data_IF_278127026566
#
_entry.id   IF_278127026566
#
_cell.length_a   1.000
_cell.length_b   1.000
_cell.length_c   1.000
_cell.angle_alpha   90.00
_cell.angle_beta   90.00
_cell.angle_gamma   90.00
#
_symmetry.space_group_name_H-M   'P 1'
#
loop_
_entity.id
_entity.type
_entity.pdbx_description
1 polymer ?
#
# COMPACT_ATOMS: atom_id res chain seq x y z
N UNK A 1 -39.67 6.94 -27.98
CA UNK A 1 -39.60 7.87 -27.47
C UNK A 1 -39.13 9.16 -27.70
N UNK A 2 -39.37 9.86 -28.18
CA UNK A 2 -38.70 10.80 -28.63
C UNK A 2 -38.30 12.29 -27.62
N UNK A 3 -36.91 12.77 -27.97
CA UNK A 3 -35.94 13.49 -27.01
C UNK A 3 -35.13 14.22 -27.86
N UNK A 4 -35.32 15.41 -27.27
CA UNK A 4 -34.30 16.95 -27.61
C UNK A 4 -33.41 17.22 -27.05
N UNK A 5 -32.25 18.16 -27.35
CA UNK A 5 -31.42 18.35 -26.91
C UNK A 5 -31.80 20.13 -27.13
N UNK A 6 -32.06 20.96 -26.10
CA UNK A 6 -32.31 23.08 -26.95
C UNK A 6 -31.51 23.29 -25.98
N UNK A 7 -30.75 24.50 -26.53
CA UNK A 7 -30.22 25.50 -26.13
C UNK A 7 -30.63 26.79 -25.70
N UNK A 8 -31.98 27.29 -24.51
CA UNK A 8 -32.55 28.18 -24.33
C UNK A 8 -31.86 29.16 -23.94
N UNK A 9 -31.53 30.34 -24.85
CA UNK A 9 -30.85 31.29 -25.52
C UNK A 9 -31.56 32.21 -24.09
N UNK A 10 -32.54 32.63 -23.77
CA UNK A 10 -33.11 33.61 -22.98
C UNK A 10 -32.67 32.89 -21.61
N UNK A 11 -32.60 31.70 -21.09
CA UNK A 11 -32.62 31.35 -19.79
C UNK A 11 -31.06 30.96 -19.55
N UNK A 12 -29.97 30.81 -20.65
CA UNK A 12 -28.77 30.19 -20.73
C UNK A 12 -28.89 28.59 -20.35
N UNK A 13 -29.64 27.89 -19.95
CA UNK A 13 -30.23 27.00 -19.86
C UNK A 13 -29.58 25.70 -20.82
N UNK A 14 -29.47 24.93 -20.94
CA UNK A 14 -29.20 23.57 -21.89
C UNK A 14 -30.66 22.79 -21.47
N UNK A 15 -31.36 22.64 -21.98
CA UNK A 15 -32.94 21.60 -21.43
C UNK A 15 -32.76 20.39 -22.65
N UNK A 16 -33.06 19.38 -21.81
CA UNK A 16 -33.56 18.26 -22.74
C UNK A 16 -35.03 18.32 -22.19
N UNK A 17 -35.87 17.85 -23.56
CA UNK A 17 -37.11 17.66 -23.76
C UNK A 17 -37.38 16.42 -23.98
N UNK A 18 -37.88 16.03 -23.58
CA UNK A 18 -39.01 14.39 -24.04
C UNK A 18 -40.71 14.53 -24.70
N UNK A 19 -40.67 14.09 -25.44
CA UNK A 19 -41.96 14.54 -25.76
C UNK A 19 -43.15 12.90 -25.22
N UNK A 20 -44.30 13.43 -24.52
CA UNK A 20 -45.18 12.86 -23.86
C UNK A 20 -46.31 12.35 -24.56
N UNK A 21 -46.55 11.54 -25.20
CA UNK A 21 -47.68 10.62 -26.25
C UNK A 21 -49.22 11.07 -25.02
N UNK A 22 -49.17 10.80 -23.93
CA UNK A 22 -50.13 11.23 -22.94
C UNK A 22 -50.82 12.79 -23.18
N UNK A 23 -50.00 14.24 -22.84
CA UNK A 23 -49.94 14.96 -22.84
C UNK A 23 -49.95 15.61 -24.16
N UNK A 24 -49.56 15.17 -25.39
CA UNK A 24 -49.05 15.59 -26.88
C UNK A 24 -48.33 17.13 -26.55
N UNK A 25 -47.13 17.03 -25.83
CA UNK A 25 -46.22 17.92 -25.35
C UNK A 25 -44.71 17.68 -25.36
N UNK A 26 -44.19 18.27 -25.44
CA UNK A 26 -42.61 18.61 -25.08
C UNK A 26 -42.26 19.05 -23.60
N UNK A 27 -42.30 18.18 -22.60
CA UNK A 27 -41.45 17.79 -20.91
C UNK A 27 -40.59 18.07 -20.94
N UNK A 28 -40.03 18.95 -19.98
CA UNK A 28 -38.57 19.09 -19.51
C UNK A 28 -38.60 17.93 -18.47
N UNK A 29 -37.40 17.36 -19.27
CA UNK A 29 -36.54 16.30 -18.91
C UNK A 29 -35.46 16.20 -17.47
N UNK A 30 -34.90 16.61 -18.40
CA UNK A 30 -33.56 17.37 -17.50
C UNK A 30 -33.40 18.82 -17.95
N UNK A 31 -32.30 19.88 -17.14
CA UNK A 31 -31.97 20.83 -17.41
C UNK A 31 -30.51 21.57 -16.74
N UNK A 32 -29.54 22.08 -17.19
CA UNK A 32 -28.18 22.73 -17.16
C UNK A 32 -27.77 23.70 -17.35
N UNK A 33 -27.82 24.57 -16.03
CA UNK A 33 -27.56 24.35 -14.87
C UNK A 33 -28.35 24.31 -14.14
N UNK A 34 -28.19 23.46 -12.77
CA UNK A 34 -29.33 23.11 -11.75
C UNK A 34 -29.29 23.63 -10.43
N UNK A 35 -28.31 24.08 -10.14
CA UNK A 35 -27.39 24.07 -8.99
C UNK A 35 -26.73 25.61 -9.07
N UNK A 36 -26.76 26.61 -7.99
CA UNK A 36 -25.57 27.06 -7.79
C UNK A 36 -23.59 26.67 -8.04
N UNK A 37 -23.54 25.58 -8.10
CA UNK A 37 -22.27 25.31 -7.90
C UNK A 37 -22.22 24.49 -9.43
N UNK A 38 -23.12 24.34 -10.34
CA UNK A 38 -22.94 24.22 -11.77
C UNK A 38 -22.24 25.55 -12.61
N UNK A 39 -22.01 26.84 -11.87
CA UNK A 39 -21.43 27.94 -12.57
C UNK A 39 -20.22 27.49 -12.44
N UNK A 40 -19.55 27.99 -13.47
CA UNK A 40 -17.96 27.86 -13.47
C UNK A 40 -17.55 28.65 -12.25
N UNK A 41 -16.55 27.86 -11.50
CA UNK A 41 -15.54 28.91 -10.70
C UNK A 41 -15.95 29.08 -9.55
N UNK A 42 -16.87 28.88 -9.30
CA UNK A 42 -17.68 29.59 -8.29
C UNK A 42 -16.60 29.47 -6.50
N UNK A 43 -15.97 28.33 -6.38
CA UNK A 43 -15.41 28.24 -4.71
C UNK A 43 -13.81 28.62 -5.00
N UNK A 44 -13.41 28.96 -6.36
CA UNK A 44 -11.65 29.56 -6.87
C UNK A 44 -11.06 28.33 -7.24
N UNK A 45 -10.06 28.37 -7.21
CA UNK A 45 -8.75 27.07 -6.82
C UNK A 45 -9.33 26.49 -6.02
N UNK A 46 -8.42 25.21 -6.10
CA UNK A 46 -8.87 24.17 -4.59
C UNK A 46 -9.74 24.29 -3.60
N UNK A 47 -10.75 24.65 -4.06
CA UNK A 47 -12.10 24.78 -2.84
C UNK A 47 -12.89 23.81 -4.02
N UNK A 48 -13.88 23.00 -3.02
CA UNK A 48 -14.64 22.15 -3.06
C UNK A 48 -16.05 23.09 -3.31
N UNK A 49 -17.36 23.01 -3.98
CA UNK A 49 -18.56 23.30 -4.00
C UNK A 49 -19.72 21.67 -3.70
N UNK A 50 -20.36 22.49 -2.40
CA UNK A 50 -21.22 21.51 -1.55
C UNK A 50 -22.85 22.45 -1.58
N UNK A 51 -23.43 21.87 -2.57
CA UNK A 51 -24.97 22.69 -2.25
C UNK A 51 -25.43 22.12 -1.34
N UNK A 52 -24.99 21.44 -0.29
CA UNK A 52 -26.09 20.72 0.66
C UNK A 52 -25.82 21.78 1.97
N UNK A 53 -24.22 22.66 1.81
CA UNK A 53 -23.37 23.26 3.18
C UNK A 53 -24.00 25.14 3.10
N UNK A 54 -23.34 25.13 4.38
CA UNK A 54 -23.10 26.51 4.29
C UNK A 54 -22.44 27.18 5.05
N UNK A 55 -21.28 27.58 4.60
CA UNK A 55 -21.17 27.97 3.17
C UNK A 55 -21.03 26.70 2.34
N UNK A 56 -21.27 26.97 1.29
CA UNK A 56 -21.47 26.18 0.02
C UNK A 56 -20.10 26.18 -0.34
N UNK A 57 -18.85 26.94 -0.07
CA UNK A 57 -17.47 26.48 -1.09
C UNK A 57 -16.99 26.27 0.53
N UNK A 58 -16.45 25.34 0.71
CA UNK A 58 -15.24 24.68 1.27
C UNK A 58 -13.69 23.88 0.81
N UNK A 59 -12.92 24.70 1.66
CA UNK A 59 -11.36 23.93 0.69
C UNK A 59 -11.32 22.80 1.19
N UNK A 60 -10.51 21.77 0.23
CA UNK A 60 -10.09 20.63 0.20
C UNK A 60 -9.23 20.46 1.59
N UNK A 61 -9.37 19.33 2.30
CA UNK A 61 -8.52 18.67 3.04
C UNK A 61 -6.98 19.13 2.71
N UNK A 62 -6.33 20.00 3.69
CA UNK A 62 -4.87 20.13 3.36
C UNK A 62 -4.96 21.43 2.60
N UNK A 63 -5.72 22.23 2.36
CA UNK A 63 -5.60 23.61 2.02
C UNK A 63 -6.74 24.42 3.09
N UNK A 64 -6.48 25.77 2.94
CA UNK A 64 -7.03 26.47 3.88
C UNK A 64 -7.65 28.24 3.17
N UNK A 65 -8.63 28.75 3.32
CA UNK A 65 -8.98 30.07 2.48
C UNK A 65 -7.75 31.29 2.67
N UNK A 66 -7.73 31.06 1.08
CA UNK A 66 -6.52 32.34 1.31
C UNK A 66 -6.99 33.57 1.55
N UNK A 67 -8.29 34.10 1.75
CA UNK A 67 -8.52 35.24 2.75
C UNK A 67 -9.86 34.98 3.67
N UNK A 68 -8.83 35.11 5.14
CA UNK A 68 -9.79 34.85 6.57
C UNK A 68 -10.56 35.75 6.58
N UNK A 69 -11.86 35.55 6.72
CA UNK A 69 -12.66 36.46 7.16
C UNK A 69 -13.81 37.19 6.29
N UNK A 70 -13.28 37.23 5.30
CA UNK A 70 -14.73 37.24 4.34
C UNK A 70 -15.01 36.42 3.30
N UNK A 71 -16.20 35.61 2.96
CA UNK A 71 -16.66 34.68 2.07
C UNK A 71 -16.68 34.72 0.97
N UNK A 72 -15.55 35.45 0.45
CA UNK A 72 -15.30 35.54 -0.64
C UNK A 72 -14.30 34.50 -1.10
N UNK A 73 -15.14 34.03 -2.24
CA UNK A 73 -14.44 32.38 -2.41
C UNK A 73 -13.74 32.59 -3.49
N UNK A 74 -14.45 33.76 -4.03
CA UNK A 74 -13.66 33.64 -5.42
C UNK A 74 -12.03 33.92 -5.75
N UNK A 75 -11.22 34.23 -4.72
CA UNK A 75 -9.52 33.80 -4.49
C UNK A 75 -9.52 32.51 -3.90
N UNK A 76 -10.17 31.34 -3.69
CA UNK A 76 -10.09 30.41 -3.64
C UNK A 76 -9.99 29.75 -2.33
N UNK A 77 -8.50 28.47 -2.13
CA UNK A 77 -7.67 28.27 -1.10
C UNK A 77 -6.42 27.59 -1.23
N UNK A 78 -5.60 27.74 -0.75
CA UNK A 78 -4.36 28.19 -0.18
C UNK A 78 -4.03 26.37 0.37
N UNK A 79 -2.85 26.14 -0.19
CA UNK A 79 -1.94 24.58 0.73
C UNK A 79 -1.75 25.23 1.93
N UNK A 80 -1.78 24.81 2.94
CA UNK A 80 -1.38 24.17 4.24
C UNK A 80 -0.08 24.34 4.48
N UNK A 81 0.48 23.75 3.28
CA UNK A 81 2.14 23.32 3.46
C UNK A 81 2.76 23.19 1.93
N UNK A 82 3.56 23.93 1.74
CA UNK A 82 4.36 24.64 0.68
C UNK A 82 4.79 22.84 0.09
N UNK A 83 4.81 22.78 -1.44
CA UNK A 83 5.19 21.55 -1.72
C UNK A 83 6.74 21.75 -1.93
N UNK A 84 7.29 20.25 -2.03
CA UNK A 84 8.82 20.60 -2.29
C UNK A 84 9.07 20.36 -3.19
N UNK A 85 8.12 19.87 -4.49
CA UNK A 85 8.14 19.61 -5.79
C UNK A 85 9.36 18.39 -5.55
N UNK A 86 9.68 17.36 -5.07
CA UNK A 86 10.08 16.42 -4.79
C UNK A 86 9.86 14.70 -5.12
N UNK A 87 10.42 13.78 -5.09
CA UNK A 87 10.14 12.58 -5.48
C UNK A 87 9.35 12.32 -4.06
N UNK A 88 9.66 13.00 -2.28
CA UNK A 88 9.12 12.69 -1.63
C UNK A 88 7.84 12.75 -1.48
N UNK A 89 7.01 14.25 -2.36
CA UNK A 89 5.54 14.43 -2.03
C UNK A 89 4.88 13.18 -2.42
N UNK A 90 3.71 13.15 -2.21
CA UNK A 90 2.78 12.06 -2.42
C UNK A 90 1.38 12.44 -2.79
N UNK A 91 0.47 11.94 -2.76
CA UNK A 91 -1.10 12.25 -3.23
C UNK A 91 -1.94 11.91 -1.80
N UNK A 92 -3.19 12.69 -2.09
CA UNK A 92 -4.07 12.29 -1.08
C UNK A 92 -5.49 11.79 -1.84
N UNK A 93 -6.33 11.23 -1.91
CA UNK A 93 -7.46 10.62 -2.92
C UNK A 93 -8.35 10.92 -2.53
N UNK A 94 -9.51 11.83 -3.35
CA UNK A 94 -10.31 12.91 -2.42
C UNK A 94 -11.72 11.91 -3.84
N UNK A 95 -12.25 11.14 -3.42
CA UNK A 95 -13.42 10.37 -3.74
C UNK A 95 -15.11 11.30 -4.19
N UNK A 96 -15.92 11.00 -5.01
CA UNK A 96 -16.93 11.43 -5.08
C UNK A 96 -16.90 12.93 -5.36
N UNK A 97 -15.99 13.36 -6.56
CA UNK A 97 -15.93 14.70 -6.86
C UNK A 97 -16.29 14.52 -8.51
N UNK A 98 -16.64 15.72 -8.74
CA UNK A 98 -16.24 16.67 -10.12
C UNK A 98 -15.69 17.05 -10.47
N UNK A 99 -14.59 16.43 -11.15
CA UNK A 99 -12.76 16.31 -11.44
C UNK A 99 -13.00 18.24 -12.30
N UNK A 100 -11.61 18.43 -11.98
CA UNK A 100 -11.29 19.87 -12.45
C UNK A 100 -11.78 20.22 -13.94
N UNK A 101 -11.10 21.57 -14.07
CA UNK A 101 -11.42 21.88 -15.55
C UNK A 101 -10.10 21.38 -16.32
N UNK A 102 -10.63 21.09 -17.53
CA UNK A 102 -9.69 20.20 -18.03
C UNK A 102 -8.72 21.19 -19.17
N UNK A 103 -8.65 22.16 -18.90
CA UNK A 103 -7.42 23.32 -19.31
C UNK A 103 -6.44 23.31 -19.54
N UNK A 104 -5.55 22.88 -18.46
CA UNK A 104 -4.10 22.78 -18.37
C UNK A 104 -3.97 20.83 -17.91
N UNK A 105 -5.41 20.30 -18.74
CA UNK A 105 -4.48 19.03 -18.55
C UNK A 105 -3.56 18.04 -19.99
N UNK A 106 -3.34 17.01 -19.28
CA UNK A 106 -2.90 15.89 -20.11
C UNK A 106 -3.37 14.48 -20.14
N UNK A 107 -3.97 13.41 -21.26
CA UNK A 107 -4.33 12.23 -21.07
C UNK A 107 -3.64 11.56 -21.57
N UNK A 108 -3.70 10.16 -21.41
CA UNK A 108 -2.83 8.87 -21.99
C UNK A 108 -4.19 7.96 -21.69
N UNK A 109 -4.91 7.14 -22.75
CA UNK A 109 -5.80 6.39 -22.81
C UNK A 109 -5.21 4.94 -22.18
N UNK A 110 -3.45 4.65 -22.45
CA UNK A 110 -3.21 3.46 -22.49
C UNK A 110 -1.81 3.44 -21.31
N UNK A 111 -1.96 4.48 -20.65
CA UNK A 111 -1.13 4.56 -19.22
C UNK A 111 -2.35 3.90 -18.18
N UNK A 112 -1.57 2.98 -17.15
CA UNK A 112 -2.59 2.59 -15.94
C UNK A 112 -2.30 3.81 -14.63
N UNK A 113 -2.83 3.91 -13.70
CA UNK A 113 -2.94 4.56 -12.80
C UNK A 113 -1.59 4.51 -12.06
N UNK A 114 -1.37 3.49 -11.98
CA UNK A 114 0.32 3.64 -10.95
C UNK A 114 1.42 4.49 -11.97
N UNK A 115 1.03 3.92 -13.23
CA UNK A 115 1.85 4.47 -14.10
C UNK A 115 1.77 5.94 -14.65
N UNK A 116 0.53 6.82 -13.97
CA UNK A 116 0.08 8.30 -13.94
C UNK A 116 0.62 8.34 -12.46
N UNK A 117 1.08 8.09 -11.77
CA UNK A 117 1.02 8.41 -10.22
C UNK A 117 2.47 8.86 -10.38
N UNK A 118 3.43 8.29 -11.12
CA UNK A 118 4.79 8.05 -11.26
C UNK A 118 5.17 9.22 -12.21
N UNK A 119 4.40 9.44 -13.26
CA UNK A 119 4.82 10.74 -14.56
C UNK A 119 4.26 12.28 -14.07
N UNK A 120 3.44 11.73 -12.65
CA UNK A 120 2.93 13.09 -12.50
C UNK A 120 3.79 13.14 -11.30
N UNK A 121 4.81 12.58 -10.54
CA UNK A 121 5.48 13.31 -9.57
C UNK A 121 6.96 13.50 -10.32
N UNK A 122 7.10 12.82 -11.89
CA UNK A 122 8.15 13.11 -12.03
C UNK A 122 7.91 14.61 -12.49
N UNK A 123 6.63 15.47 -12.94
CA UNK A 123 6.38 16.57 -13.09
C UNK A 123 6.46 17.30 -12.23
N UNK A 124 7.25 18.30 -12.01
CA UNK A 124 7.23 19.28 -11.09
C UNK A 124 5.37 20.11 -10.70
N UNK A 125 5.27 20.67 -11.98
CA UNK A 125 3.92 21.03 -12.13
C UNK A 125 2.59 19.73 -12.41
N UNK A 126 3.00 19.37 -12.09
CA UNK A 126 1.54 18.61 -12.02
C UNK A 126 1.00 18.54 -10.56
N UNK A 127 -0.35 18.72 -10.28
CA UNK A 127 -0.86 19.08 -9.01
C UNK A 127 -2.07 17.72 -8.75
N UNK A 128 -2.12 17.12 -9.80
CA UNK A 128 -3.34 15.93 -9.59
C UNK A 128 -3.18 15.26 -11.19
N UNK A 129 -3.71 14.25 -10.32
CA UNK A 129 -3.85 13.33 -11.34
C UNK A 129 -5.71 12.39 -11.62
N UNK A 130 -6.35 11.45 -12.05
CA UNK A 130 -6.95 10.34 -12.02
C UNK A 130 -6.86 9.56 -13.12
N UNK A 131 -8.02 8.33 -13.09
CA UNK A 131 -7.77 7.21 -14.62
C UNK A 131 -9.00 8.40 -15.27
N UNK A 132 -8.38 7.92 -16.37
CA UNK A 132 -9.49 8.50 -17.31
C UNK A 132 -10.80 7.89 -17.81
N UNK A 133 -10.98 6.52 -17.81
CA UNK A 133 -12.13 5.78 -17.90
C UNK A 133 -12.19 5.35 -16.30
N UNK A 134 -13.35 4.93 -15.81
CA UNK A 134 -13.82 4.32 -14.42
C UNK A 134 -14.34 3.06 -15.10
N UNK A 135 -15.08 2.54 -15.92
CA UNK A 135 -15.53 1.32 -16.49
C UNK A 135 -14.18 -0.07 -16.13
N UNK A 136 -14.71 -1.04 -15.51
CA UNK A 136 -13.84 -1.92 -15.68
C UNK A 136 -12.48 -1.99 -14.46
N UNK A 137 -12.63 -1.52 -13.82
CA UNK A 137 -11.67 -1.34 -12.87
C UNK A 137 -11.21 0.16 -13.31
N UNK A 138 -10.89 0.94 -14.35
CA UNK A 138 -10.30 2.00 -14.36
C UNK A 138 -8.93 2.18 -15.25
N UNK A 139 -8.74 2.57 -15.99
CA UNK A 139 -8.12 2.71 -17.13
C UNK A 139 -7.61 4.30 -17.48
N UNK A 140 -6.57 4.27 -18.37
CA UNK A 140 -5.96 5.35 -18.75
C UNK A 140 -5.72 6.69 -17.88
N UNK A 141 -5.21 7.37 -18.11
CA UNK A 141 -4.26 8.30 -17.10
C UNK A 141 -5.14 9.99 -17.77
N UNK A 142 -5.00 10.87 -16.64
CA UNK A 142 -5.50 12.26 -17.05
C UNK A 142 -4.74 12.93 -15.66
N UNK A 143 -4.03 14.04 -16.29
CA UNK A 143 -2.84 15.13 -15.01
C UNK A 143 -3.13 16.62 -15.28
N UNK A 144 -3.55 16.68 -14.57
CA UNK A 144 -3.81 18.49 -14.42
C UNK A 144 -2.55 18.83 -14.02
N UNK A 145 -2.35 20.20 -14.54
CA UNK A 145 -1.47 21.34 -14.38
C UNK A 145 -1.35 22.51 -13.59
N UNK A 146 -1.07 22.99 -12.66
CA UNK A 146 -1.47 24.06 -12.20
C UNK A 146 -2.70 24.21 -11.10
N UNK A 147 -3.49 24.87 -10.81
CA UNK A 147 -4.06 25.57 -9.61
C UNK A 147 -5.88 24.52 -10.33
N UNK A 148 -6.34 23.46 -9.45
CA UNK A 148 -7.34 23.07 -9.55
C UNK A 148 -8.95 23.75 -9.63
N UNK A 149 -9.39 24.18 -10.40
CA UNK A 149 -10.81 25.15 -10.84
C UNK A 149 -11.88 23.94 -10.80
N UNK A 150 -12.92 25.03 -10.54
CA UNK A 150 -14.55 24.10 -10.95
C UNK A 150 -14.33 22.86 -10.21
N UNK A 151 -14.21 22.48 -9.34
CA UNK A 151 -14.70 21.21 -8.13
C UNK A 151 -15.89 21.45 -8.12
N UNK A 152 -16.30 20.46 -7.78
CA UNK A 152 -17.64 20.48 -7.10
C UNK A 152 -17.84 18.81 -6.72
N UNK A 153 -19.18 18.74 -5.46
CA UNK A 153 -18.69 17.79 -4.75
C UNK A 153 -20.07 16.86 -5.16
N UNK A 154 -20.11 15.31 -5.57
CA UNK A 154 -20.88 15.39 -6.28
C UNK A 154 -20.80 13.47 -5.41
N UNK A 155 -22.25 13.63 -5.38
CA UNK A 155 -23.09 12.72 -4.31
C UNK A 155 -22.82 11.42 -4.79
N UNK A 156 -22.70 10.54 -6.45
CA UNK A 156 -23.15 9.75 -7.09
C UNK A 156 -21.21 8.94 -7.43
N UNK A 157 -20.54 9.66 -6.13
CA UNK A 157 -19.17 8.98 -6.86
C UNK A 157 -18.03 8.53 -7.78
N UNK A 158 -18.83 9.47 -8.31
CA UNK A 158 -18.30 9.77 -9.84
C UNK A 158 -16.77 9.68 -10.53
N UNK A 159 -15.88 9.87 -9.86
CA UNK A 159 -14.63 9.48 -9.78
C UNK A 159 -13.71 10.15 -8.78
N UNK A 160 -12.95 9.34 -8.48
CA UNK A 160 -11.79 9.62 -7.42
C UNK A 160 -10.56 11.08 -8.34
N UNK A 161 -9.72 11.61 -7.49
CA UNK A 161 -9.16 12.65 -8.06
C UNK A 161 -8.08 12.47 -6.94
N UNK A 162 -6.61 12.29 -7.40
CA UNK A 162 -5.45 12.16 -6.78
C UNK A 162 -4.90 13.66 -6.45
N UNK A 163 -4.74 14.32 -5.23
CA UNK A 163 -4.01 15.49 -5.54
C UNK A 163 -2.96 15.27 -4.80
N UNK A 164 -1.68 16.20 -5.35
CA UNK A 164 -0.54 16.05 -4.65
C UNK A 164 0.00 16.72 -3.77
N UNK A 165 0.48 15.99 -2.48
CA UNK A 165 0.44 17.32 -1.08
C UNK A 165 2.03 16.86 -0.66
N UNK A 166 2.31 17.57 0.30
CA UNK A 166 3.88 17.30 0.50
C UNK A 166 3.52 16.70 1.27
N UNK A 167 5.32 16.05 1.65
CA UNK A 167 5.25 14.39 2.35
C UNK A 167 5.22 15.31 3.84
N UNK A 168 5.52 15.81 4.05
CA UNK A 168 5.45 16.47 5.86
C UNK A 168 3.86 16.53 6.09
N UNK A 169 2.83 16.76 5.05
CA UNK A 169 1.54 16.89 5.27
C UNK A 169 1.03 15.24 5.43
N UNK A 170 1.52 14.48 4.82
CA UNK A 170 1.16 13.07 4.57
C UNK A 170 1.67 12.43 5.69
N UNK A 171 2.79 12.24 6.54
CA UNK A 171 3.43 12.02 7.92
C UNK A 171 2.74 12.45 8.90
N UNK A 172 1.92 13.39 8.86
CA UNK A 172 0.84 13.49 9.92
C UNK A 172 -0.64 12.49 9.67
N UNK A 173 -0.24 12.02 8.92
CA UNK A 173 -1.57 11.03 8.54
C UNK A 173 -2.16 10.15 8.63
N UNK A 174 -0.11 9.71 9.18
CA UNK A 174 0.10 7.79 9.66
C UNK A 174 -0.93 8.18 11.03
N UNK A 175 -2.06 8.38 11.14
CA UNK A 175 -3.12 8.05 12.26
C UNK A 175 -2.79 6.89 13.11
N UNK A 176 -2.77 6.71 14.18
CA UNK A 176 -2.40 5.79 15.28
C UNK A 176 -2.41 4.33 14.98
N UNK A 177 -3.35 3.73 14.11
CA UNK A 177 -3.68 2.76 13.37
C UNK A 177 -2.36 2.17 13.08
N UNK A 178 -1.73 2.93 11.80
CA UNK A 178 -0.03 2.29 11.24
C UNK A 178 0.97 2.06 12.02
N UNK A 179 1.14 3.37 13.50
CA UNK A 179 1.79 3.61 14.47
C UNK A 179 1.81 1.99 15.15
N UNK A 180 0.11 1.88 15.57
CA UNK A 180 -0.28 0.64 15.85
C UNK A 180 0.74 -0.67 15.81
N UNK A 181 0.26 -0.87 14.57
CA UNK A 181 0.83 -1.86 13.44
C UNK A 181 1.84 -2.42 13.60
N UNK A 182 2.77 -1.28 13.32
CA UNK A 182 4.04 -1.00 13.72
C UNK A 182 4.91 -1.55 15.00
N UNK A 183 4.35 -1.23 15.82
CA UNK A 183 4.66 -1.31 17.58
C UNK A 183 4.17 -2.87 17.53
N UNK A 184 3.05 -3.16 17.27
CA UNK A 184 2.45 -4.63 17.67
C UNK A 184 3.36 -5.87 17.02
N UNK A 185 3.82 -5.17 15.48
CA UNK A 185 4.72 -6.69 14.68
C UNK A 185 6.18 -6.09 15.62
N UNK A 186 6.24 -5.23 16.09
CA UNK A 186 8.20 -5.51 16.33
C UNK A 186 7.87 -6.31 18.23
N UNK A 187 6.78 -5.77 18.61
CA UNK A 187 6.50 -6.09 20.27
C UNK A 187 6.74 -8.08 19.45
N UNK A 188 5.42 -8.68 18.94
CA UNK A 188 5.49 -9.72 18.42
C UNK A 188 6.14 -10.60 18.09
N UNK A 189 7.09 -9.90 17.50
CA UNK A 189 8.45 -10.34 16.59
C UNK A 189 9.49 -11.11 17.75
N UNK A 190 9.79 -9.52 18.77
CA UNK A 190 11.10 -9.89 20.13
C UNK A 190 10.25 -11.33 21.27
N UNK A 191 9.16 -11.19 20.93
CA UNK A 191 8.29 -12.34 21.67
C UNK A 191 8.54 -13.47 21.25
N UNK A 192 8.19 -13.54 19.86
CA UNK A 192 8.97 -15.05 19.25
C UNK A 192 10.29 -15.74 19.50
N UNK A 193 11.07 -14.54 19.38
CA UNK A 193 12.78 -14.64 19.22
C UNK A 193 13.02 -15.36 20.74
N UNK A 194 11.83 -14.46 22.20
CA UNK A 194 12.48 -14.93 23.31
C UNK A 194 12.00 -16.25 23.42
N UNK A 195 10.50 -16.25 23.21
CA UNK A 195 9.93 -18.12 23.32
C UNK A 195 11.02 -18.96 22.57
N UNK A 196 11.41 -18.73 21.64
CA UNK A 196 12.27 -20.10 20.88
C UNK A 196 13.91 -20.13 21.73
N UNK A 197 14.02 -18.98 21.83
CA UNK A 197 15.26 -18.75 22.71
C UNK A 197 15.05 -19.72 24.37
N UNK A 198 14.27 -19.46 24.96
CA UNK A 198 14.23 -20.30 25.84
C UNK A 198 13.96 -22.21 25.46
N UNK A 199 12.82 -22.50 24.58
CA UNK A 199 13.04 -23.51 23.95
C UNK A 199 14.17 -24.33 24.14
N UNK A 200 15.07 -23.14 23.51
CA UNK A 200 16.04 -24.08 23.00
C UNK A 200 17.44 -24.33 24.46
N UNK A 201 17.20 -23.13 25.02
CA UNK A 201 17.99 -23.20 25.96
C UNK A 201 17.45 -24.16 27.46
N UNK A 202 16.06 -24.57 27.13
CA UNK A 202 15.03 -26.03 28.18
C UNK A 202 15.88 -27.10 27.48
N UNK A 203 15.77 -27.14 25.94
CA UNK A 203 16.20 -28.69 25.17
C UNK A 203 17.72 -28.91 25.54
N UNK A 204 18.77 -27.74 25.99
CA UNK A 204 20.00 -27.80 25.95
C UNK A 204 20.26 -28.72 27.44
N UNK A 205 19.39 -27.78 28.70
CA UNK A 205 19.87 -28.12 29.70
C UNK A 205 19.25 -29.69 30.03
N UNK A 206 18.41 -29.70 29.42
CA UNK A 206 17.56 -31.49 29.67
C UNK A 206 18.58 -32.35 28.70
N UNK A 207 18.97 -31.64 27.55
CA UNK A 207 20.23 -32.93 27.20
C UNK A 207 21.62 -33.12 27.64
N UNK A 208 21.70 -32.12 28.62
CA UNK A 208 23.22 -31.76 29.78
C UNK A 208 22.48 -33.01 31.06
N UNK A 209 21.45 -33.03 31.16
CA UNK A 209 20.92 -33.78 32.49
C UNK A 209 21.02 -35.21 31.72
N UNK A 210 20.63 -35.69 30.42
CA UNK A 210 20.17 -36.45 29.80
C UNK A 210 21.61 -37.11 29.86
N UNK A 211 23.01 -36.72 29.36
CA UNK A 211 24.35 -36.66 29.28
C UNK A 211 24.33 -37.24 30.19
N UNK A 212 24.44 -36.46 31.55
CA UNK A 212 24.56 -37.11 32.76
C UNK A 212 24.50 -38.37 33.85
N UNK A 213 23.08 -38.45 32.64
CA UNK A 213 22.49 -39.93 33.26
C UNK A 213 22.99 -40.68 32.35
N UNK A 214 23.16 -40.63 30.82
CA UNK A 214 23.60 -41.44 29.83
C UNK A 214 25.01 -42.19 30.15
N UNK A 215 26.24 -41.71 31.30
CA UNK A 215 27.10 -41.88 30.97
C UNK A 215 27.41 -43.52 31.88
N UNK A 216 26.11 -43.41 32.70
CA UNK A 216 25.81 -44.62 33.42
C UNK A 216 25.14 -45.96 32.65
N UNK A 217 25.15 -46.00 31.56
CA UNK A 217 24.35 -47.20 30.70
C UNK A 217 25.02 -47.51 29.29
N UNK A 218 26.73 -47.59 29.93
CA UNK A 218 26.86 -48.78 28.33
C UNK A 218 26.52 -50.04 28.69
N UNK A 219 25.37 -50.16 27.76
CA UNK A 219 24.84 -51.75 27.16
C UNK A 219 23.34 -51.06 26.11
N UNK A 220 23.69 -51.90 25.21
CA UNK A 220 22.94 -52.79 24.37
C UNK A 220 21.89 -51.61 23.55
N UNK A 221 22.38 -51.70 22.47
CA UNK A 221 21.53 -52.27 21.30
C UNK A 221 20.22 -51.81 20.37
N UNK A 222 20.98 -50.98 18.85
CA UNK A 222 20.12 -51.31 18.02
C UNK A 222 18.47 -50.93 17.91
N UNK A 223 18.19 -49.89 17.11
CA UNK A 223 16.81 -49.23 17.27
C UNK A 223 16.47 -48.09 16.68
N UNK A 224 17.06 -47.33 16.31
CA UNK A 224 17.04 -45.69 15.47
C UNK A 224 16.43 -45.31 13.89
N UNK A 225 16.91 -45.99 13.47
CA UNK A 225 16.60 -45.54 12.20
C UNK A 225 15.50 -45.35 11.56
N UNK A 226 14.59 -45.25 12.20
CA UNK A 226 13.31 -44.89 11.72
C UNK A 226 12.70 -43.50 12.31
N UNK A 227 12.63 -43.02 13.36
CA UNK A 227 12.46 -41.75 13.55
C UNK A 227 12.73 -39.98 13.06
N UNK A 228 14.19 -40.39 12.39
CA UNK A 228 14.77 -39.11 12.58
C UNK A 228 14.28 -38.61 10.66
N UNK A 229 14.16 -39.52 10.24
CA UNK A 229 13.58 -39.41 8.68
C UNK A 229 12.36 -39.03 8.68
N UNK A 230 11.51 -39.46 9.78
CA UNK A 230 10.01 -38.77 9.86
C UNK A 230 10.19 -37.39 10.46
N UNK A 231 10.55 -37.16 11.26
CA UNK A 231 10.87 -35.27 11.73
C UNK A 231 11.36 -34.51 10.57
N UNK A 232 12.11 -35.17 9.78
CA UNK A 232 13.06 -34.43 8.91
C UNK A 232 11.48 -33.81 7.44
N UNK A 233 10.76 -34.99 7.56
CA UNK A 233 10.03 -35.17 5.64
C UNK A 233 8.74 -34.11 6.60
N UNK A 234 8.24 -33.84 7.82
CA UNK A 234 7.05 -33.20 8.76
C UNK A 234 7.64 -31.51 8.56
N UNK A 235 9.00 -31.27 8.98
CA UNK A 235 9.16 -30.34 8.86
C UNK A 235 9.56 -29.46 7.48
N UNK A 236 9.70 -30.54 6.26
CA UNK A 236 10.02 -29.58 4.92
C UNK A 236 8.36 -29.39 4.35
N UNK A 237 7.48 -30.85 4.84
CA UNK A 237 5.93 -30.48 4.82
C UNK A 237 5.35 -29.27 5.05
N UNK A 238 5.37 -29.03 6.47
CA UNK A 238 4.94 -27.96 6.86
C UNK A 238 5.54 -26.42 6.68
N UNK A 239 6.90 -26.61 5.79
CA UNK A 239 7.64 -25.26 5.20
C UNK A 239 7.26 -24.80 4.05
N UNK A 240 6.60 -25.74 3.08
CA UNK A 240 6.57 -25.31 1.68
C UNK A 240 5.30 -25.37 1.75
N UNK A 241 4.13 -25.74 2.67
CA UNK A 241 2.35 -25.22 3.32
C UNK A 241 2.13 -24.19 3.21
N UNK A 242 2.96 -23.49 4.04
CA UNK A 242 2.75 -22.04 4.83
C UNK A 242 3.34 -21.40 4.52
N UNK A 243 4.00 -20.90 3.58
CA UNK A 243 5.20 -20.25 3.24
C UNK A 243 4.55 -19.56 2.06
N UNK A 244 3.30 -20.34 1.01
CA UNK A 244 3.07 -19.87 0.15
C UNK A 244 1.50 -18.73 0.06
N UNK A 245 1.16 -18.76 1.37
CA UNK A 245 0.22 -18.35 2.17
C UNK A 245 0.32 -16.89 2.36
N UNK A 246 1.61 -16.74 3.05
CA UNK A 246 2.19 -15.55 4.27
C UNK A 246 2.66 -14.44 3.29
N UNK A 247 3.33 -14.86 2.30
CA UNK A 247 4.10 -13.74 1.36
C UNK A 247 3.44 -13.20 -0.29
N UNK A 248 2.58 -12.95 0.12
CA UNK A 248 2.34 -12.09 -1.14
C UNK A 248 2.20 -10.74 -0.59
N UNK A 249 2.58 -10.20 -0.10
CA UNK A 249 3.09 -9.19 0.82
C UNK A 249 3.72 -8.18 -0.50
N UNK A 250 3.44 -7.18 -1.00
CA UNK A 250 3.46 -6.16 -1.87
C UNK A 250 4.65 -5.50 -0.99
N UNK A 251 5.89 -5.51 -1.70
CA UNK A 251 7.54 -4.97 -0.81
C UNK A 251 7.33 -3.18 -1.43
N UNK A 252 6.07 -2.82 -2.19
CA UNK A 252 6.49 -1.49 -2.68
C UNK A 252 6.21 -0.30 -1.47
N UNK A 253 5.53 -0.67 -0.24
CA UNK A 253 5.04 0.45 0.65
C UNK A 253 6.41 0.41 1.95
N UNK A 254 7.18 -0.04 1.82
CA UNK A 254 8.20 -0.09 3.05
C UNK A 254 9.44 0.56 2.93
N UNK A 255 9.68 1.98 4.22
CA UNK A 255 10.79 2.73 3.63
C UNK A 255 11.94 1.90 4.33
N UNK A 256 12.67 2.50 4.00
CA UNK A 256 14.24 2.04 4.18
C UNK A 256 14.31 1.30 4.94
N UNK A 257 14.17 1.68 6.63
CA UNK A 257 13.97 1.05 7.51
C UNK A 257 13.43 -0.08 7.27
N UNK A 258 12.42 -0.67 7.20
CA UNK A 258 11.44 -1.47 7.35
C UNK A 258 11.92 -2.65 5.76
N UNK A 259 12.93 -2.36 5.07
CA UNK A 259 13.26 -3.17 4.47
C UNK A 259 14.52 -4.00 5.00
N UNK A 260 15.06 -2.86 5.79
CA UNK A 260 16.44 -3.75 7.06
C UNK A 260 16.11 -4.83 7.75
N UNK A 261 14.69 -4.26 8.32
CA UNK A 261 13.95 -5.29 9.22
C UNK A 261 14.09 -6.81 8.93
N UNK A 262 13.25 -7.06 7.23
CA UNK A 262 12.74 -7.87 7.02
C UNK A 262 14.05 -8.82 6.90
N UNK A 263 15.12 -8.30 5.76
CA UNK A 263 16.33 -8.47 5.52
C UNK A 263 16.90 -9.20 6.87
N UNK A 264 17.16 -8.48 8.08
CA UNK A 264 17.35 -9.17 9.43
C UNK A 264 16.64 -10.49 9.49
N UNK A 265 15.35 -10.36 9.45
CA UNK A 265 15.01 -11.40 9.80
C UNK A 265 14.95 -13.05 8.59
N UNK A 266 14.87 -12.87 7.92
CA UNK A 266 15.44 -13.55 6.75
C UNK A 266 16.44 -14.19 6.87
N UNK A 267 17.91 -13.35 6.70
CA UNK A 267 19.18 -13.37 7.35
C UNK A 267 19.36 -14.47 8.65
N UNK A 268 18.29 -14.06 9.66
CA UNK A 268 18.41 -14.80 10.65
C UNK A 268 17.46 -16.33 10.37
N UNK A 269 16.52 -15.98 9.48
CA UNK A 269 15.94 -17.71 9.02
C UNK A 269 16.75 -18.40 8.40
N UNK A 270 17.44 -17.61 7.20
CA UNK A 270 18.71 -18.43 6.57
C UNK A 270 20.28 -19.04 7.31
N UNK A 271 20.39 -17.90 8.59
CA UNK A 271 21.37 -18.80 9.18
C UNK A 271 20.89 -19.60 10.07
N UNK A 272 19.45 -20.05 10.60
CA UNK A 272 19.19 -20.78 11.28
C UNK A 272 19.03 -22.17 10.53
N UNK A 273 18.67 -22.22 9.31
CA UNK A 273 18.06 -23.26 8.59
C UNK A 273 19.91 -23.58 7.77
N UNK A 274 21.12 -22.79 7.76
CA UNK A 274 21.99 -23.17 7.38
C UNK A 274 23.16 -24.22 8.70
N UNK A 275 22.46 -24.14 9.43
CA UNK A 275 23.26 -24.89 10.73
C UNK A 275 22.37 -26.07 11.00
N UNK A 276 22.68 -27.14 10.57
CA UNK A 276 23.96 -27.74 10.97
C UNK A 276 24.53 -28.22 9.75
N UNK A 277 25.55 -28.02 9.19
CA UNK A 277 26.14 -28.97 8.28
C UNK A 277 27.92 -28.74 8.77
N UNK A 278 28.47 -27.64 9.36
CA UNK A 278 29.88 -27.78 9.60
C UNK A 278 30.22 -28.48 11.01
N UNK A 279 29.59 -29.40 11.25
CA UNK A 279 29.82 -29.77 12.86
C UNK A 279 30.11 -31.07 12.48
N UNK A 280 29.90 -32.27 11.49
CA UNK A 280 29.71 -33.54 11.40
C UNK A 280 30.96 -33.70 10.35
N UNK A 281 31.36 -32.85 9.64
CA UNK A 281 32.79 -32.74 8.79
C UNK A 281 33.71 -32.95 9.31
N UNK A 282 34.15 -32.19 10.64
CA UNK A 282 35.37 -32.16 11.56
C UNK A 282 35.93 -33.13 11.97
N UNK A 283 35.04 -34.42 12.33
CA UNK A 283 34.84 -35.35 12.97
C UNK A 283 35.14 -36.72 12.29
N UNK A 284 34.59 -36.75 10.78
CA UNK A 284 35.03 -37.70 9.81
C UNK A 284 36.44 -37.57 9.10
N UNK A 285 37.20 -36.10 8.96
CA UNK A 285 38.31 -36.09 8.69
C UNK A 285 39.38 -36.70 9.94
N UNK A 286 39.22 -36.33 11.24
CA UNK A 286 39.89 -36.54 12.51
C UNK A 286 40.11 -38.09 12.62
N UNK A 287 39.18 -39.22 11.78
CA UNK A 287 38.82 -40.32 12.12
C UNK A 287 39.18 -40.91 10.88
N UNK A 288 39.67 -40.04 9.87
CA UNK A 288 40.33 -40.87 8.61
C UNK A 288 41.95 -41.12 8.32
N UNK A 289 42.32 -40.04 9.35
CA UNK A 289 43.72 -40.27 9.39
C UNK A 289 44.09 -40.85 10.64
N UNK A 290 43.69 -41.24 11.62
CA UNK A 290 43.68 -42.21 12.98
C UNK A 290 43.72 -43.53 12.34
N UNK A 291 42.68 -43.87 10.98
CA UNK A 291 42.78 -45.10 10.97
C UNK A 291 43.89 -45.48 9.41
N UNK A 292 44.47 -44.17 9.28
CA UNK A 292 45.29 -44.80 7.94
C UNK A 292 47.05 -45.10 8.91
N UNK A 293 47.42 -43.92 9.89
CA UNK A 293 48.53 -44.45 10.60
C UNK A 293 48.63 -45.83 10.92
N UNK A 294 47.04 -46.65 11.65
CA UNK A 294 47.48 -47.71 12.33
C UNK A 294 47.45 -48.99 11.23
N UNK A 295 47.41 -48.92 9.98
CA UNK A 295 47.26 -49.70 8.67
C UNK A 295 48.78 -50.09 8.62
N UNK A 296 49.83 -48.88 8.42
CA UNK A 296 50.97 -49.38 7.82
C UNK A 296 52.33 -50.08 9.26
N UNK A 297 51.31 -49.74 10.69
CA UNK A 297 52.42 -50.83 11.32
C UNK A 297 51.95 -52.47 11.63
N UNK A 298 50.77 -52.66 10.71
CA UNK A 298 50.73 -54.02 10.81
C UNK A 298 50.81 -54.56 9.27
N UNK A 299 51.98 -54.22 8.53
CA UNK A 299 52.29 -54.36 7.12
C UNK A 299 54.20 -54.52 7.04
N UNK A 300 54.82 -54.82 8.18
CA UNK A 300 56.07 -54.43 8.81
C UNK A 300 55.95 -55.35 9.72
N UNK A 301 55.90 -56.70 9.89
CA UNK A 301 55.98 -57.65 11.27
C UNK A 301 55.77 -59.26 10.52
#
# INVERSE_FOLDING_TARGET
MSSILVLNKTRSLLERLTWSETTQNWNVYLYVPRDQCESYGVCGAYGNCITTQSPICQCLEGFKPKSPGYMDWSKGCVRNKALNYSKLDGFIKFNGLKLPDAKNSWVNKSMNLKQCRVKCLENSSCMAYTNLDIRGGGNGCAIWFGDLIDIKQSINNVQDLFIRMSASELGTKEGPKMKIVVIVTAIAAVAGVLIVGYYIYKSRTNLGFVRVVSFEKSASKRSEKQLSVKIGVLGFLICSGVLSSVLDFDFDSIDGFGKFSVAVLMSCVMAFLYTPTGKNARSFWLGSDQLRSNLEIFSRG
#
